data_IF_624307665250
#
_entry.id   IF_624307665250
#
_cell.length_a   1.000
_cell.length_b   1.000
_cell.length_c   1.000
_cell.angle_alpha   90.00
_cell.angle_beta   90.00
_cell.angle_gamma   90.00
#
_symmetry.space_group_name_H-M   'P 1'
#
loop_
_entity.id
_entity.type
_entity.pdbx_description
1 polymer ?
#
# COMPACT_ATOMS: atom_id res chain seq x y z
N UNK A 1 -17.61 35.13 -8.61
CA UNK A 1 -17.90 34.15 -7.97
C UNK A 1 -17.23 33.18 -8.66
N UNK A 2 -17.67 31.85 -8.45
CA UNK A 2 -16.87 30.62 -8.86
C UNK A 2 -15.99 30.31 -9.67
N UNK A 3 -14.47 29.88 -9.17
CA UNK A 3 -13.73 29.00 -9.98
C UNK A 3 -13.40 27.47 -8.92
N UNK A 4 -14.92 26.99 -8.84
CA UNK A 4 -14.77 25.71 -7.92
C UNK A 4 -14.76 24.54 -8.74
N UNK A 5 -15.05 24.82 -10.13
CA UNK A 5 -15.79 23.94 -10.82
C UNK A 5 -14.87 23.52 -12.25
N UNK A 6 -13.07 23.57 -11.76
CA UNK A 6 -12.73 23.38 -12.54
C UNK A 6 -11.82 21.83 -12.20
N UNK A 7 -11.48 21.52 -10.88
CA UNK A 7 -10.52 20.58 -10.56
C UNK A 7 -11.32 19.13 -10.58
N UNK A 8 -12.75 19.33 -10.40
CA UNK A 8 -13.43 17.58 -10.60
C UNK A 8 -13.83 17.02 -12.02
N UNK A 9 -14.14 17.91 -13.26
CA UNK A 9 -14.33 17.72 -14.52
C UNK A 9 -13.15 17.59 -15.41
N UNK A 10 -11.45 18.04 -14.80
CA UNK A 10 -10.62 17.73 -15.34
C UNK A 10 -9.69 16.13 -14.37
N UNK A 11 -10.26 15.92 -13.45
CA UNK A 11 -9.58 15.17 -12.65
C UNK A 11 -10.78 13.57 -13.33
N UNK A 12 -12.27 13.65 -13.38
CA UNK A 12 -12.84 12.85 -14.09
C UNK A 12 -12.69 12.89 -15.47
N UNK A 13 -12.48 13.60 -16.10
CA UNK A 13 -11.91 13.25 -18.02
C UNK A 13 -10.31 12.46 -17.81
N UNK A 14 -9.52 12.95 -17.37
CA UNK A 14 -8.63 12.10 -16.81
C UNK A 14 -8.48 10.50 -16.19
N UNK A 15 -9.42 10.43 -15.42
CA UNK A 15 -9.75 8.84 -14.62
C UNK A 15 -10.40 8.25 -15.79
N UNK A 16 -11.31 8.68 -16.91
CA UNK A 16 -12.23 8.15 -18.11
C UNK A 16 -11.03 7.87 -18.97
N UNK A 17 -10.07 8.56 -19.53
CA UNK A 17 -8.92 8.56 -19.98
C UNK A 17 -8.32 7.41 -20.11
N UNK A 18 -7.29 7.44 -19.02
CA UNK A 18 -6.62 6.23 -17.73
C UNK A 18 -7.35 5.64 -18.50
N UNK A 19 -8.50 4.97 -17.82
CA UNK A 19 -9.42 3.74 -18.06
C UNK A 19 -9.27 3.02 -19.41
N UNK A 20 -9.87 4.17 -20.40
CA UNK A 20 -10.02 3.66 -21.83
C UNK A 20 -8.73 3.40 -22.14
N UNK A 21 -7.72 4.16 -21.88
CA UNK A 21 -6.15 3.76 -22.50
C UNK A 21 -5.85 2.39 -22.21
N UNK A 22 -5.91 1.86 -20.82
CA UNK A 22 -5.56 0.85 -20.09
C UNK A 22 -6.45 -0.56 -20.33
N UNK A 23 -7.80 -0.47 -20.85
CA UNK A 23 -8.49 -1.17 -21.59
C UNK A 23 -7.88 -1.59 -23.14
N UNK A 24 -7.75 -0.57 -23.35
CA UNK A 24 -7.09 -0.76 -24.71
C UNK A 24 -5.58 -1.36 -25.40
N UNK A 25 -4.35 -0.89 -24.30
CA UNK A 25 -3.45 -1.84 -24.17
C UNK A 25 -3.94 -3.53 -23.85
N UNK A 26 -4.73 -3.50 -22.53
CA UNK A 26 -5.11 -5.18 -22.19
C UNK A 26 -5.74 -5.85 -23.43
N UNK A 27 -6.16 -5.34 -24.65
CA UNK A 27 -6.99 -6.01 -25.77
C UNK A 27 -5.62 -6.37 -26.48
N UNK A 28 -4.53 -5.14 -27.10
CA UNK A 28 -3.80 -4.87 -28.13
C UNK A 28 -2.45 -6.34 -27.49
N UNK A 29 -2.43 -6.34 -25.92
CA UNK A 29 -1.44 -7.33 -25.41
C UNK A 29 -2.18 -9.05 -25.44
N UNK A 30 -3.17 -9.46 -25.78
CA UNK A 30 -4.10 -10.32 -25.85
C UNK A 30 -4.44 -10.98 -24.55
N UNK A 31 -4.40 -10.36 -23.63
CA UNK A 31 -4.39 -10.60 -22.19
C UNK A 31 -5.71 -11.52 -21.68
N UNK A 32 -5.42 -12.63 -21.06
CA UNK A 32 -6.79 -13.55 -21.62
C UNK A 32 -7.85 -12.68 -19.95
N UNK A 33 -9.35 -12.83 -19.80
CA UNK A 33 -9.91 -11.95 -19.13
C UNK A 33 -9.65 -13.28 -17.79
N UNK A 34 -9.28 -14.46 -17.77
CA UNK A 34 -8.94 -15.09 -16.53
C UNK A 34 -7.66 -14.13 -15.50
N UNK A 35 -6.51 -13.57 -16.69
CA UNK A 35 -5.62 -13.00 -15.34
C UNK A 35 -5.96 -11.98 -14.95
N UNK A 36 -6.54 -11.26 -15.97
CA UNK A 36 -7.01 -9.95 -15.23
C UNK A 36 -7.93 -10.03 -13.97
N UNK A 37 -8.94 -11.28 -13.72
CA UNK A 37 -9.52 -11.55 -12.49
C UNK A 37 -8.21 -12.19 -11.50
N UNK A 38 -7.26 -12.88 -12.17
CA UNK A 38 -6.51 -13.19 -10.95
C UNK A 38 -5.41 -12.32 -10.96
N UNK A 39 -5.47 -10.72 -11.52
CA UNK A 39 -4.62 -9.84 -11.13
C UNK A 39 -5.79 -8.62 -9.79
N UNK A 40 -7.13 -8.92 -10.18
CA UNK A 40 -8.08 -8.23 -9.01
C UNK A 40 -7.83 -9.43 -7.25
N UNK A 41 -7.60 -10.69 -8.07
CA UNK A 41 -7.89 -11.58 -6.57
C UNK A 41 -6.36 -12.23 -5.95
N UNK A 42 -5.60 -11.88 -6.60
CA UNK A 42 -3.94 -12.56 -6.21
C UNK A 42 -4.15 -13.91 -6.56
N UNK A 43 -2.93 -14.40 -6.90
CA UNK A 43 -2.77 -15.96 -6.78
C UNK A 43 -1.10 -16.13 -6.16
N UNK A 44 -0.87 -16.70 -4.97
CA UNK A 44 0.46 -16.80 -4.31
C UNK A 44 1.45 -18.34 -5.15
N UNK A 45 0.89 -18.44 -5.91
CA UNK A 45 1.30 -19.52 -6.77
C UNK A 45 1.54 -19.19 -8.18
N UNK A 46 1.79 -17.88 -8.52
CA UNK A 46 1.77 -17.24 -10.14
C UNK A 46 3.68 -16.76 -9.76
N UNK A 47 4.10 -16.77 -8.34
CA UNK A 47 5.53 -16.38 -8.26
C UNK A 47 6.44 -16.91 -8.95
N UNK A 48 7.84 -16.19 -9.42
CA UNK A 48 8.46 -17.04 -9.89
C UNK A 48 9.93 -16.80 -9.25
N UNK A 49 11.27 -17.47 -9.08
CA UNK A 49 12.03 -17.00 -8.14
C UNK A 49 12.55 -15.96 -8.40
N UNK A 50 12.73 -15.19 -10.14
CA UNK A 50 12.79 -13.66 -10.06
C UNK A 50 11.79 -12.96 -9.55
N UNK A 51 10.63 -12.43 -9.25
CA UNK A 51 10.23 -11.81 -8.72
C UNK A 51 10.21 -11.86 -7.39
N UNK A 52 10.28 -13.24 -6.21
CA UNK A 52 10.67 -13.20 -5.06
C UNK A 52 11.82 -12.43 -4.70
N UNK A 53 12.72 -12.85 -5.67
CA UNK A 53 14.39 -11.97 -5.38
C UNK A 53 14.00 -10.55 -5.68
N UNK A 54 13.55 -10.57 -6.39
CA UNK A 54 13.16 -8.11 -7.03
C UNK A 54 12.25 -7.93 -5.31
N UNK A 55 11.50 -8.55 -4.93
CA UNK A 55 10.47 -8.15 -3.82
C UNK A 55 11.43 -8.03 -2.66
N UNK A 56 12.69 -9.08 -2.40
CA UNK A 56 13.46 -8.62 -0.97
C UNK A 56 14.50 -7.74 -1.55
N UNK A 57 15.03 -7.55 -2.78
CA UNK A 57 15.99 -6.68 -3.00
C UNK A 57 15.75 -5.19 -2.50
N UNK A 58 13.77 -5.11 -3.22
CA UNK A 58 12.96 -3.64 -2.88
C UNK A 58 12.67 -3.78 -1.34
N UNK A 59 12.55 -4.79 -0.72
CA UNK A 59 12.56 -4.76 0.86
C UNK A 59 13.52 -4.16 1.63
N UNK A 60 14.56 -4.39 1.13
CA UNK A 60 15.75 -4.06 1.59
C UNK A 60 16.38 -2.66 1.31
N UNK A 61 15.71 -2.15 -0.09
CA UNK A 61 16.25 -0.92 -0.57
C UNK A 61 15.32 0.04 0.17
N UNK A 62 14.28 -0.27 0.97
CA UNK A 62 12.83 0.68 1.65
C UNK A 62 13.62 0.53 2.74
N UNK A 63 14.28 -0.19 3.05
CA UNK A 63 14.55 -0.15 4.83
C UNK A 63 15.75 0.67 4.89
N UNK A 64 16.63 0.74 3.73
CA UNK A 64 17.58 1.77 4.09
C UNK A 64 17.44 2.99 3.75
N UNK A 65 16.56 3.04 2.64
CA UNK A 65 15.84 4.45 2.28
C UNK A 65 14.99 4.99 3.52
N UNK A 66 14.42 4.19 4.12
CA UNK A 66 13.45 4.63 5.58
C UNK A 66 14.55 5.09 7.00
N UNK A 67 16.03 4.24 7.24
CA UNK A 67 16.95 4.39 8.10
C UNK A 67 17.74 6.44 7.86
N UNK A 68 17.67 5.79 6.09
CA UNK A 68 18.50 7.37 5.89
C UNK A 68 17.77 8.45 5.53
N UNK A 69 16.88 8.36 5.16
CA UNK A 69 16.00 9.83 5.29
C UNK A 69 15.10 9.84 6.09
N UNK A 70 15.06 9.18 7.33
CA UNK A 70 13.96 9.29 8.44
C UNK A 70 13.65 10.57 9.22
N UNK A 71 14.34 11.31 9.15
CA UNK A 71 14.31 13.38 9.27
C UNK A 71 13.58 13.44 8.41
N UNK A 72 13.71 13.39 7.20
CA UNK A 72 13.06 14.41 5.96
C UNK A 72 11.92 13.66 5.81
N UNK A 73 11.90 12.62 6.28
CA UNK A 73 10.12 11.81 6.29
C UNK A 73 9.51 12.09 7.63
N UNK A 74 9.95 12.47 8.58
CA UNK A 74 8.94 13.62 9.37
C UNK A 74 9.35 14.59 9.20
N UNK A 75 9.75 15.39 8.70
CA UNK A 75 10.21 16.74 8.17
C UNK A 75 8.83 16.77 6.83
N UNK A 76 8.60 16.28 6.38
CA UNK A 76 7.54 16.10 5.02
C UNK A 76 6.03 15.91 5.58
N UNK A 77 6.38 15.22 6.75
CA UNK A 77 4.40 14.58 7.46
C UNK A 77 4.17 16.03 8.31
N UNK A 78 5.30 16.51 8.85
CA UNK A 78 4.76 17.34 9.75
C UNK A 78 4.29 18.99 8.72
N UNK A 79 4.99 19.23 8.12
CA UNK A 79 4.41 20.58 7.09
C UNK A 79 5.48 20.48 5.83
N UNK A 80 4.76 20.56 4.52
CA UNK A 80 5.48 20.66 3.37
C UNK A 80 6.27 21.86 3.28
N UNK A 81 5.45 22.79 3.49
CA UNK A 81 5.29 24.40 3.44
C UNK A 81 6.79 24.76 4.27
N UNK A 82 6.44 24.36 5.60
CA UNK A 82 7.71 25.07 6.08
C UNK A 82 9.06 23.83 5.78
N UNK A 83 9.19 22.19 5.35
CA UNK A 83 10.52 21.63 4.54
C UNK A 83 10.62 22.41 3.86
N UNK A 84 10.18 22.98 2.85
CA UNK A 84 10.49 23.57 1.71
C UNK A 84 11.22 25.09 1.91
N UNK A 85 10.76 25.95 3.26
CA UNK A 85 10.83 27.07 3.61
C UNK A 85 12.61 26.77 4.35
N UNK A 86 13.10 25.77 5.08
CA UNK A 86 14.21 25.38 5.33
C UNK A 86 14.84 24.59 4.28
N UNK A 87 14.94 25.11 3.12
CA UNK A 87 15.97 24.49 1.88
C UNK A 87 15.55 23.08 1.41
N UNK A 88 15.21 22.23 2.11
CA UNK A 88 15.19 20.64 1.79
C UNK A 88 14.67 20.08 0.11
N UNK A 89 14.78 19.55 -0.73
CA UNK A 89 14.41 19.32 -1.82
C UNK A 89 13.34 18.23 -1.47
N UNK A 90 11.93 19.09 -0.96
CA UNK A 90 10.90 18.19 -0.70
C UNK A 90 10.10 17.99 -2.11
N UNK A 91 10.40 17.97 -2.86
CA UNK A 91 9.82 17.99 -4.47
C UNK A 91 10.50 16.41 -4.42
N UNK A 92 12.10 16.39 -4.58
CA UNK A 92 12.84 15.55 -4.59
C UNK A 92 12.46 13.85 -3.74
N UNK A 93 12.32 14.12 -2.50
CA UNK A 93 12.14 13.23 -1.51
C UNK A 93 10.21 12.12 -1.65
N UNK A 94 9.55 13.21 -2.07
CA UNK A 94 7.97 13.46 -2.26
C UNK A 94 8.10 12.48 -3.73
N UNK A 95 8.45 12.88 -4.84
CA UNK A 95 8.34 12.12 -5.72
C UNK A 95 9.15 10.82 -5.65
N UNK A 96 10.31 10.68 -5.54
CA UNK A 96 11.15 9.54 -5.16
C UNK A 96 9.88 8.78 -3.65
N UNK A 97 9.61 9.03 -2.81
CA UNK A 97 8.61 8.12 -1.89
C UNK A 97 7.44 7.38 -2.76
N UNK A 98 6.97 8.34 -3.87
CA UNK A 98 5.68 8.25 -4.19
C UNK A 98 6.11 6.88 -5.54
N UNK A 99 7.41 7.14 -6.50
CA UNK A 99 7.74 6.30 -6.81
C UNK A 99 8.13 4.82 -6.10
N UNK A 100 8.52 4.91 -5.11
CA UNK A 100 8.87 3.32 -4.21
C UNK A 100 7.41 2.46 -4.03
N UNK A 101 6.29 3.09 -3.20
CA UNK A 101 5.40 3.08 -2.99
C UNK A 101 4.67 2.72 -4.57
N UNK A 102 4.55 3.27 -5.62
CA UNK A 102 4.34 2.68 -6.55
C UNK A 102 4.62 1.59 -6.93
N UNK A 103 6.16 0.97 -6.59
CA UNK A 103 6.89 0.07 -7.20
C UNK A 103 6.86 -1.33 -6.38
N UNK A 104 5.91 -0.70 -4.83
CA UNK A 104 6.07 -1.67 -3.75
C UNK A 104 4.62 -2.41 -4.54
N UNK A 105 3.19 -1.31 -4.63
CA UNK A 105 2.56 -2.18 -4.62
C UNK A 105 1.92 -2.70 -6.33
N UNK A 106 2.71 -2.20 -7.05
CA UNK A 106 2.74 -3.28 -8.52
C UNK A 106 3.48 -4.54 -8.44
N UNK A 107 4.57 -4.89 -7.45
CA UNK A 107 5.28 -5.80 -7.02
C UNK A 107 3.98 -6.76 -5.83
N UNK A 108 3.26 -6.26 -5.35
CA UNK A 108 2.74 -6.89 -4.55
C UNK A 108 1.50 -7.01 -5.17
N UNK A 109 1.19 -6.72 -6.25
CA UNK A 109 -0.27 -7.05 -6.14
C UNK A 109 -0.63 -8.38 -7.05
N UNK A 110 0.56 -8.79 -7.54
CA UNK A 110 1.17 -10.20 -8.28
C UNK A 110 0.47 -11.10 -6.88
N UNK A 111 1.23 -10.62 -5.62
CA UNK A 111 1.10 -11.55 -4.66
C UNK A 111 -0.43 -11.48 -4.24
N UNK A 112 -0.83 -10.68 -3.95
CA UNK A 112 -2.62 -10.41 -2.93
C UNK A 112 -3.07 -10.26 -3.77
N UNK A 113 -3.38 -9.51 -5.08
CA UNK A 113 -4.12 -8.94 -5.76
C UNK A 113 -4.41 -7.40 -5.45
N UNK A 114 -5.41 -7.00 -6.73
CA UNK A 114 -5.27 -4.90 -6.58
C UNK A 114 -6.13 -4.71 -5.71
N UNK A 115 -7.38 -5.23 -4.94
CA UNK A 115 -8.47 -4.86 -4.33
C UNK A 115 -8.22 -5.25 -3.04
N UNK A 116 -7.34 -6.53 -2.55
CA UNK A 116 -6.89 -6.85 -1.16
C UNK A 116 -6.03 -6.38 -0.68
N UNK A 117 -4.48 -5.83 -1.83
CA UNK A 117 -3.84 -4.94 -0.95
C UNK A 117 -4.36 -3.65 -0.60
N UNK A 118 -5.31 -2.80 -0.64
CA UNK A 118 -5.27 -2.11 -0.48
C UNK A 118 -6.29 -2.06 0.87
N UNK A 119 -7.15 -3.04 0.55
CA UNK A 119 -7.92 -3.29 2.47
C UNK A 119 -6.30 -3.32 3.40
N UNK A 120 -5.27 -4.29 2.62
CA UNK A 120 -4.34 -4.66 3.68
C UNK A 120 -3.44 -3.68 3.97
N UNK A 121 -3.20 -2.54 2.94
CA UNK A 121 -2.43 -1.26 3.45
C UNK A 121 -3.24 -0.72 4.33
N UNK A 122 -4.06 -0.79 3.66
CA UNK A 122 -5.22 0.65 4.94
C UNK A 122 -5.60 0.13 5.70
N UNK A 123 -6.29 -0.94 6.41
CA UNK A 123 -6.44 -1.53 8.05
C UNK A 123 -4.92 -1.66 8.90
N UNK A 124 -4.06 -2.18 8.70
CA UNK A 124 -2.70 -2.16 9.73
C UNK A 124 -2.56 -0.45 10.41
N UNK A 125 -2.69 0.43 9.20
CA UNK A 125 -2.15 1.63 9.34
C UNK A 125 -3.06 2.70 10.25
N UNK A 126 -4.47 2.29 9.77
CA UNK A 126 -5.22 2.73 11.07
C UNK A 126 -5.95 2.66 12.08
N UNK A 127 -5.53 1.27 12.45
CA UNK A 127 -5.03 0.49 13.37
C UNK A 127 -3.79 1.03 14.73
N UNK A 128 -3.04 0.89 14.15
CA UNK A 128 -1.68 1.59 14.09
C UNK A 128 -1.66 3.32 14.76
N UNK A 129 -2.01 3.78 13.68
CA UNK A 129 -2.82 5.09 13.85
C UNK A 129 -3.37 5.96 14.62
N UNK A 130 -3.93 4.98 15.42
CA UNK A 130 -4.71 5.06 16.77
C UNK A 130 -4.74 5.14 17.93
N UNK A 131 -3.16 4.70 17.79
CA UNK A 131 -2.18 4.51 19.14
C UNK A 131 -0.78 5.31 18.95
N UNK A 132 -0.65 5.72 18.33
CA UNK A 132 0.76 6.33 17.86
C UNK A 132 0.55 7.62 18.08
N UNK A 133 1.62 8.44 19.16
CA UNK A 133 1.71 9.46 19.12
C UNK A 133 2.77 10.17 18.67
N UNK A 134 3.34 9.14 17.61
CA UNK A 134 5.09 9.80 16.93
C UNK A 134 5.14 9.03 15.85
N UNK A 135 5.33 9.67 14.50
CA UNK A 135 4.88 9.09 13.24
C UNK A 135 6.28 7.90 13.28
N UNK A 136 7.35 7.74 14.01
CA UNK A 136 8.20 6.58 14.19
C UNK A 136 8.21 5.27 15.31
N UNK A 137 7.00 5.86 15.81
CA UNK A 137 5.99 4.60 16.72
C UNK A 137 4.47 4.14 15.38
N UNK A 138 4.28 5.28 15.15
CA UNK A 138 3.45 4.81 13.66
C UNK A 138 3.69 3.20 13.06
N UNK A 139 4.93 3.87 12.32
CA UNK A 139 5.75 3.09 10.97
C UNK A 139 6.21 1.68 12.27
N UNK A 140 7.06 1.68 13.18
CA UNK A 140 7.13 0.54 13.82
C UNK A 140 5.78 -0.63 14.35
N UNK A 141 4.87 0.47 15.10
CA UNK A 141 3.90 -0.30 15.35
C UNK A 141 2.87 -0.96 14.53
N UNK A 142 2.92 -0.62 12.82
CA UNK A 142 2.37 -0.67 11.43
C UNK A 142 2.57 -1.68 11.52
N UNK A 143 4.09 -1.76 11.28
CA UNK A 143 4.84 -3.25 10.99
C UNK A 143 5.02 -4.51 11.67
N UNK A 144 4.81 -3.86 12.93
CA UNK A 144 4.73 -5.11 14.25
C UNK A 144 3.55 -6.09 13.92
N UNK A 145 2.24 -5.11 13.67
CA UNK A 145 0.77 -5.47 13.17
C UNK A 145 0.91 -6.06 12.08
N UNK A 146 1.27 -6.03 11.31
CA UNK A 146 1.32 -6.33 9.83
C UNK A 146 2.26 -7.06 10.09
N UNK A 147 3.13 -7.79 10.61
CA UNK A 147 3.95 -8.70 10.48
C UNK A 147 3.02 -9.97 11.31
N UNK A 148 2.53 -9.69 12.35
CA UNK A 148 1.99 -10.62 13.03
C UNK A 148 0.25 -10.96 12.69
N UNK A 149 -0.10 -10.22 11.62
CA UNK A 149 -1.41 -10.25 11.11
C UNK A 149 -1.16 -11.22 9.87
N UNK A 150 0.12 -10.80 9.51
CA UNK A 150 0.56 -11.63 8.17
C UNK A 150 0.74 -13.20 8.25
N UNK A 151 1.55 -12.91 9.45
CA UNK A 151 1.64 -14.79 10.42
C UNK A 151 0.79 -15.56 10.37
N UNK A 152 -0.25 -14.98 11.30
CA UNK A 152 -1.14 -15.50 11.49
C UNK A 152 -1.97 -15.68 10.32
N UNK A 153 -2.71 -15.06 9.36
CA UNK A 153 -3.59 -14.92 8.48
C UNK A 153 -3.07 -16.17 7.44
N UNK A 154 -1.29 -16.43 7.19
CA UNK A 154 -0.94 -17.13 6.67
C UNK A 154 -1.11 -18.70 7.12
N UNK A 155 -0.62 -18.67 8.32
CA UNK A 155 -1.40 -19.91 9.13
C UNK A 155 -2.28 -20.53 9.12
N UNK A 156 -3.26 -19.95 9.76
CA UNK A 156 -4.49 -20.03 9.06
C UNK A 156 -5.12 -20.03 7.81
N UNK A 157 -4.77 -19.91 6.73
CA UNK A 157 -4.93 -19.96 5.15
C UNK A 157 -4.49 -21.50 4.87
N UNK A 158 -3.52 -21.71 5.27
CA UNK A 158 -3.04 -22.99 5.57
C UNK A 158 -3.72 -24.03 6.40
N UNK A 159 -4.14 -24.07 7.62
CA UNK A 159 -5.45 -24.73 8.39
C UNK A 159 -6.71 -25.06 7.30
N UNK A 160 -7.42 -23.79 6.77
CA UNK A 160 -8.82 -23.80 6.17
C UNK A 160 -8.44 -24.25 4.52
N UNK A 161 -7.39 -24.38 4.20
CA UNK A 161 -7.40 -24.72 2.51
C UNK A 161 -7.73 -23.49 1.89
N UNK A 162 -7.82 -22.34 2.66
CA UNK A 162 -8.16 -20.90 1.94
C UNK A 162 -7.34 -20.25 1.00
N UNK A 163 -7.72 -19.44 0.22
CA UNK A 163 -6.49 -18.77 -0.52
C UNK A 163 -5.64 -17.76 0.39
N UNK A 164 -4.82 -17.44 0.58
CA UNK A 164 -3.85 -17.32 1.65
C UNK A 164 -4.18 -15.25 1.81
N UNK A 165 -4.03 -14.97 0.47
CA UNK A 165 -4.49 -13.34 0.41
C UNK A 165 -5.99 -12.90 1.30
N UNK A 166 -7.23 -13.78 0.94
CA UNK A 166 -8.61 -13.43 1.60
C UNK A 166 -8.40 -13.58 3.28
N UNK A 167 -7.71 -14.49 3.47
CA UNK A 167 -7.51 -15.11 4.99
C UNK A 167 -7.04 -14.12 5.54
N UNK A 168 -6.19 -13.16 5.08
CA UNK A 168 -5.34 -12.58 5.60
C UNK A 168 -5.87 -10.97 5.62
N UNK A 169 -6.55 -10.78 4.97
CA UNK A 169 -7.37 -9.77 4.45
C UNK A 169 -8.60 -9.48 5.64
N UNK A 170 -9.50 -10.86 5.44
CA UNK A 170 -10.06 -10.97 6.83
C UNK A 170 -9.87 -10.57 8.39
N UNK A 171 -8.65 -11.60 8.35
CA UNK A 171 -8.08 -11.14 10.14
C UNK A 171 -8.03 -9.73 10.11
N UNK A 172 -7.05 -9.04 9.31
CA UNK A 172 -6.59 -7.79 9.54
C UNK A 172 -8.07 -7.05 9.56
N UNK A 173 -9.40 -7.22 9.10
CA UNK A 173 -10.88 -6.75 9.18
C UNK A 173 -11.17 -7.36 10.42
N UNK A 174 -11.11 -8.09 10.81
CA UNK A 174 -11.98 -8.53 12.33
C UNK A 174 -10.59 -7.82 13.47
N UNK A 175 -9.11 -7.99 13.15
CA UNK A 175 -8.27 -7.26 14.12
C UNK A 175 -9.02 -5.59 14.32
N UNK A 176 -9.06 -4.85 13.03
CA UNK A 176 -9.43 -3.53 13.13
C UNK A 176 -10.89 -2.78 14.44
N UNK A 177 -11.94 -3.85 14.50
CA UNK A 177 -12.61 -3.28 15.84
C UNK A 177 -11.94 -3.87 17.07
N UNK A 178 -11.11 -4.89 16.84
CA UNK A 178 -10.84 -4.87 18.15
C UNK A 178 -9.85 -4.49 19.69
N UNK A 179 -8.74 -3.14 18.44
CA UNK A 179 -8.85 -2.81 20.10
C UNK A 179 -9.51 -1.18 20.83
N UNK A 180 -10.80 -0.72 20.12
CA UNK A 180 -11.57 0.10 20.55
C UNK A 180 -12.38 -0.11 21.72
N UNK A 181 -11.98 -1.05 22.51
CA UNK A 181 -13.35 -1.74 23.96
C UNK A 181 -11.80 -0.95 24.79
N UNK A 182 -10.77 -0.58 24.91
CA UNK A 182 -9.95 -0.15 26.08
C UNK A 182 -9.19 0.92 25.75
N UNK A 183 -9.55 2.06 25.72
CA UNK A 183 -9.47 3.48 26.78
C UNK A 183 -10.55 4.50 26.48
N UNK A 184 -11.48 4.85 27.12
CA UNK A 184 -12.22 5.74 27.17
C UNK A 184 -12.57 5.81 28.85
N UNK A 185 -11.42 6.39 29.60
CA UNK A 185 -11.70 6.71 31.29
C UNK A 185 -10.25 7.37 31.31
#
# INVERSE_FOLDING_TARGET
KDTRFGFGLSSATAMVFTMAAASLVMHIWDVPAKDTLQLLWGSPFALTWTDISALVALAIIIVLYMFMSFRTISALFFDQEIASSLGMRVRFHHTFMVTLIALVIALAMKLLGALLIDALLILPVLVASKRSESLKRLVLSACIIGFFVSTLGYLLAIYTDMPPSGTIALLSALIYPIPTFKKRS
#
